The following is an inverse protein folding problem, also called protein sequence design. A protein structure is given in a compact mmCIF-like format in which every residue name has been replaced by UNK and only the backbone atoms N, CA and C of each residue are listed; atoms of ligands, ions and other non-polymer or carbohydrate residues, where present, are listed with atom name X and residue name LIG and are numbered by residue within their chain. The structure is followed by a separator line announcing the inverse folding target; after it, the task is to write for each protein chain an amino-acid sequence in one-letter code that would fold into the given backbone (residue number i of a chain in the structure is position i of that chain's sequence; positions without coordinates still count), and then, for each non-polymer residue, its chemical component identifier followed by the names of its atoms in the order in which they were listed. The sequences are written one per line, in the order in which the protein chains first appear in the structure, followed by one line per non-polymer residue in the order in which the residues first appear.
data_IF_130749602752
#
_entry.id   IF_130749602752
#
_cell.length_a   1.000
_cell.length_b   1.000
_cell.length_c   1.000
_cell.angle_alpha   90.00
_cell.angle_beta   90.00
_cell.angle_gamma   90.00
#
_symmetry.space_group_name_H-M   'P 1'
#
loop_
_entity.id
_entity.type
_entity.pdbx_description
1 polymer ?
#
# COMPACT_ATOMS: atom_id res chain seq x y z
N UNK A 1 1.43 -1.21 -2.95
CA UNK A 1 0.52 0.01 -2.76
C UNK A 1 1.54 1.48 -2.69
N UNK A 2 1.10 2.58 -3.45
CA UNK A 2 1.84 3.69 -3.51
C UNK A 2 1.94 4.28 -2.04
N UNK A 3 3.02 5.00 -1.63
CA UNK A 3 3.45 5.67 -0.53
C UNK A 3 2.95 7.39 0.10
N UNK A 4 2.45 7.83 -0.86
CA UNK A 4 1.94 8.82 -0.95
C UNK A 4 1.06 9.32 0.32
N UNK A 5 1.19 10.33 1.01
CA UNK A 5 0.66 10.66 2.35
C UNK A 5 -0.41 10.37 2.39
N UNK A 6 -1.57 10.85 1.34
CA UNK A 6 -2.92 10.51 1.26
C UNK A 6 -3.45 8.89 1.79
N UNK A 7 -2.38 8.15 1.52
CA UNK A 7 -3.00 6.80 2.15
C UNK A 7 -2.60 6.55 3.95
N UNK A 8 -3.50 6.43 3.91
CA UNK A 8 -3.84 6.48 5.76
C UNK A 8 -3.54 4.39 6.19
N UNK A 9 -1.65 4.61 6.03
CA UNK A 9 -1.46 3.38 6.13
C UNK A 9 -2.20 2.36 7.03
N UNK A 10 -2.35 2.69 8.25
CA UNK A 10 -3.37 1.95 9.31
C UNK A 10 -4.72 1.67 8.90
N UNK A 11 -5.48 2.22 8.35
CA UNK A 11 -6.79 1.98 8.29
C UNK A 11 -6.87 0.89 6.84
N UNK A 12 -5.64 1.30 6.45
CA UNK A 12 -5.79 0.46 4.63
C UNK A 12 -5.26 -1.44 5.31
N UNK A 13 -4.00 -1.11 6.35
CA UNK A 13 -3.47 -2.71 7.14
C UNK A 13 -4.73 -3.08 7.44
N UNK A 14 -5.40 -2.34 8.43
CA UNK A 14 -6.86 -2.68 9.19
C UNK A 14 -7.94 -3.20 8.26
N UNK A 15 -8.22 -2.77 7.02
CA UNK A 15 -9.64 -3.55 6.29
C UNK A 15 -8.51 -4.67 5.77
N UNK A 16 -7.43 -4.47 4.62
CA UNK A 16 -6.95 -5.52 4.67
C UNK A 16 -6.61 -6.96 4.88
N UNK A 17 -6.32 -6.65 6.46
CA UNK A 17 -6.14 -8.02 7.49
C UNK A 17 -7.27 -8.40 7.98
N UNK A 18 -8.18 -7.99 7.08
CA UNK A 18 -9.96 -8.26 7.82
C UNK A 18 -10.34 -9.01 6.82
N UNK A 19 -9.88 -9.22 5.12
CA UNK A 19 -9.57 -9.75 4.14
C UNK A 19 -8.86 -11.02 4.08
N UNK A 20 -7.79 -11.38 4.81
CA UNK A 20 -6.57 -12.29 5.36
C UNK A 20 -5.56 -11.31 4.11
N UNK A 21 -5.79 -10.36 3.86
CA UNK A 21 -4.50 -9.92 2.78
C UNK A 21 -3.79 -8.64 3.46
N UNK A 22 -2.68 -9.38 2.92
CA UNK A 22 -1.14 -8.55 3.38
C UNK A 22 -0.88 -6.96 2.41
N UNK A 23 -0.69 -6.21 3.01
CA UNK A 23 -0.55 -4.97 2.37
C UNK A 23 1.02 -4.68 1.91
N UNK A 24 1.57 -4.76 0.77
CA UNK A 24 3.08 -4.39 0.55
C UNK A 24 3.17 -2.91 -0.01
N UNK A 25 3.89 -1.91 1.09
CA UNK A 25 4.32 -0.55 0.78
C UNK A 25 5.41 -0.72 -0.03
N UNK A 26 5.63 0.54 -0.66
CA UNK A 26 6.44 0.08 -1.76
C UNK A 26 7.70 1.09 -1.89
N UNK A 27 8.43 1.55 -0.54
CA UNK A 27 9.33 2.43 -0.31
C UNK A 27 8.88 3.89 -1.08
N UNK A 28 9.59 4.85 -0.73
CA UNK A 28 9.19 5.83 -1.31
C UNK A 28 9.66 6.19 -2.94
N UNK A 29 8.69 7.04 -3.93
CA UNK A 29 9.50 7.28 -5.26
C UNK A 29 9.87 5.88 -6.00
N UNK A 30 9.44 4.85 -5.88
CA UNK A 30 9.68 3.91 -6.61
C UNK A 30 8.23 3.48 -7.52
N UNK A 31 8.27 4.05 -8.41
CA UNK A 31 7.24 4.04 -9.80
C UNK A 31 7.34 3.01 -10.72
N UNK A 32 8.75 2.50 -10.81
CA UNK A 32 9.19 1.04 -11.45
C UNK A 32 8.25 0.32 -10.77
N UNK A 33 8.46 -0.23 -9.70
CA UNK A 33 7.47 -1.10 -8.86
C UNK A 33 6.43 -1.68 -8.46
N UNK A 34 5.63 -0.40 -9.43
CA UNK A 34 4.45 -0.11 -9.65
C UNK A 34 3.73 -0.89 -10.41
N UNK A 35 3.18 -2.15 -10.03
CA UNK A 35 2.59 -2.88 -12.05
C UNK A 35 1.49 -2.55 -12.39
N UNK A 36 0.86 -1.93 -11.50
CA UNK A 36 -0.55 -1.07 -11.96
C UNK A 36 -0.79 -0.12 -12.91
N UNK A 37 0.65 0.59 -14.27
CA UNK A 37 0.54 1.33 -14.63
C UNK A 37 -0.55 1.87 -15.50
#
# INVERSE_FOLDING_TARGET
MDNVPFHKKIDIRTISSKHGQCVLFLMPYSPDFNPIK
#
